data_IF_624332152907
#
_entry.id   IF_624332152907
#
_cell.length_a   1.000
_cell.length_b   1.000
_cell.length_c   1.000
_cell.angle_alpha   90.00
_cell.angle_beta   90.00
_cell.angle_gamma   90.00
#
_symmetry.space_group_name_H-M   'P 1'
#
loop_
_entity.id
_entity.type
_entity.pdbx_description
1 polymer ?
#
# COMPACT_ATOMS: atom_id res chain seq x y z
N UNK A 1 15.40 -20.21 -4.69
CA UNK A 1 14.67 -20.43 -6.92
C UNK A 1 14.85 -21.60 -7.03
N UNK A 2 16.00 -21.74 -7.27
CA UNK A 2 16.27 -22.74 -8.56
C UNK A 2 16.27 -24.08 -7.68
N UNK A 3 16.82 -24.47 -5.91
CA UNK A 3 16.09 -25.69 -5.10
C UNK A 3 14.38 -26.33 -5.69
N UNK A 4 13.82 -24.48 -5.76
CA UNK A 4 12.13 -24.76 -5.63
C UNK A 4 11.65 -25.23 -7.38
N UNK A 5 12.80 -25.16 -8.56
CA UNK A 5 12.11 -25.31 -9.63
C UNK A 5 11.19 -24.27 -10.28
N UNK A 6 11.44 -23.28 -9.99
CA UNK A 6 11.21 -21.59 -10.28
C UNK A 6 11.44 -20.79 -11.03
N UNK A 7 10.96 -21.04 -12.24
CA UNK A 7 11.79 -19.86 -13.63
C UNK A 7 11.96 -18.47 -12.82
N UNK A 8 12.84 -17.78 -12.44
CA UNK A 8 13.02 -16.51 -12.44
C UNK A 8 13.94 -15.89 -13.21
N UNK A 9 13.88 -14.53 -13.67
CA UNK A 9 14.84 -13.63 -13.65
C UNK A 9 15.36 -12.06 -13.03
N UNK A 10 16.54 -11.90 -12.95
CA UNK A 10 17.21 -11.05 -12.06
C UNK A 10 17.36 -9.77 -12.88
N UNK A 11 17.20 -8.85 -12.47
CA UNK A 11 16.74 -7.52 -13.31
C UNK A 11 17.48 -6.78 -12.17
N UNK A 12 18.84 -5.85 -12.64
CA UNK A 12 19.84 -4.96 -12.36
C UNK A 12 19.26 -3.33 -12.88
N UNK A 13 18.99 -2.87 -11.70
CA UNK A 13 18.81 -1.36 -12.12
C UNK A 13 19.06 -0.35 -11.15
N UNK A 14 20.00 1.04 -11.35
CA UNK A 14 20.17 1.72 -10.55
C UNK A 14 19.10 2.46 -10.35
N UNK A 15 18.18 2.13 -9.61
CA UNK A 15 17.39 3.41 -9.05
C UNK A 15 17.96 4.19 -7.66
N UNK A 16 19.28 4.02 -7.16
CA UNK A 16 19.64 4.38 -5.99
C UNK A 16 19.85 6.21 -6.89
N UNK A 17 21.26 5.61 -7.33
CA UNK A 17 21.93 7.12 -7.90
C UNK A 17 20.67 8.35 -8.29
N UNK A 18 19.83 7.60 -9.76
CA UNK A 18 18.75 8.63 -10.20
C UNK A 18 17.91 9.07 -9.07
N UNK A 19 17.40 8.31 -7.78
CA UNK A 19 17.07 9.03 -6.90
C UNK A 19 17.62 10.08 -5.95
N UNK A 20 19.08 9.80 -5.46
CA UNK A 20 20.03 10.83 -4.96
C UNK A 20 20.01 11.43 -6.06
N UNK A 21 20.10 11.82 -7.12
CA UNK A 21 20.29 12.99 -7.91
C UNK A 21 19.34 13.79 -8.40
N UNK A 22 17.72 13.06 -8.71
CA UNK A 22 16.72 13.90 -8.55
C UNK A 22 15.94 14.25 -7.64
N UNK A 23 16.39 14.06 -6.30
CA UNK A 23 15.18 13.97 -5.16
C UNK A 23 16.15 15.37 -4.65
N UNK A 24 15.44 16.53 -3.87
CA UNK A 24 16.17 17.88 -3.65
C UNK A 24 16.36 17.55 -2.73
N UNK A 25 17.35 17.63 -1.35
CA UNK A 25 18.29 18.12 -0.29
C UNK A 25 17.34 18.18 0.66
N UNK A 26 17.09 16.96 1.49
CA UNK A 26 15.78 17.28 2.84
C UNK A 26 14.26 17.05 2.17
N UNK A 27 14.29 16.18 1.38
CA UNK A 27 13.34 15.66 0.97
C UNK A 27 13.46 14.11 0.73
N UNK A 28 12.34 13.04 1.29
CA UNK A 28 12.06 11.51 1.11
C UNK A 28 12.32 10.82 0.00
N UNK A 29 12.98 10.43 0.04
CA UNK A 29 13.81 9.41 -1.28
C UNK A 29 12.63 8.43 -1.71
N UNK A 30 11.89 7.81 -0.87
CA UNK A 30 11.03 6.74 -1.13
C UNK A 30 10.13 7.03 -1.89
N UNK A 31 9.65 8.18 -2.48
CA UNK A 31 8.35 8.45 -3.21
C UNK A 31 8.74 8.19 -4.52
N UNK A 32 9.98 8.65 -5.05
CA UNK A 32 10.78 8.56 -6.34
C UNK A 32 11.28 6.68 -6.26
N UNK A 33 12.16 6.41 -5.24
CA UNK A 33 11.99 5.36 -5.53
C UNK A 33 10.77 3.86 -5.86
N UNK A 34 10.10 4.10 -4.75
CA UNK A 34 8.65 3.32 -4.87
C UNK A 34 8.25 3.80 -6.40
N UNK A 35 8.21 4.82 -7.19
CA UNK A 35 7.71 4.96 -8.22
C UNK A 35 8.75 4.28 -9.86
N UNK A 36 9.54 4.13 -9.54
CA UNK A 36 11.22 3.87 -9.76
C UNK A 36 10.64 1.98 -10.45
N UNK A 37 11.04 1.36 -9.17
CA UNK A 37 10.68 0.36 -8.68
C UNK A 37 9.43 -0.93 -9.29
N UNK A 38 8.25 0.30 -9.40
CA UNK A 38 6.98 -0.22 -9.87
C UNK A 38 7.26 -0.01 -11.22
N UNK A 39 7.50 1.06 -11.98
CA UNK A 39 7.99 1.43 -12.88
C UNK A 39 8.91 0.12 -14.05
N UNK A 40 9.50 -0.55 -13.00
CA UNK A 40 10.66 -1.28 -13.88
C UNK A 40 9.64 -2.80 -13.22
N UNK A 41 8.96 -3.20 -12.67
CA UNK A 41 8.81 -4.54 -12.39
C UNK A 41 7.12 -4.44 -13.64
N UNK A 42 6.21 -3.08 -13.95
CA UNK A 42 5.38 -3.42 -15.40
C UNK A 42 6.40 -3.30 -16.50
N UNK A 43 7.50 -3.09 -16.35
CA UNK A 43 8.08 -2.79 -17.68
C UNK A 43 8.89 -4.60 -17.76
N UNK A 44 8.63 -5.57 -17.17
CA UNK A 44 9.58 -6.79 -17.11
C UNK A 44 8.27 -7.11 -17.38
N UNK A 45 6.98 -7.06 -16.40
CA UNK A 45 6.26 -7.74 -16.65
C UNK A 45 5.27 -7.52 -18.24
N UNK A 46 6.04 -6.68 -19.04
CA UNK A 46 5.24 -6.76 -20.60
C UNK A 46 6.30 -7.48 -21.56
N UNK A 47 7.73 -7.13 -20.98
CA UNK A 47 9.00 -7.84 -21.46
C UNK A 47 8.43 -9.40 -21.66
N UNK A 48 8.11 -9.64 -20.46
CA UNK A 48 7.70 -11.32 -19.94
C UNK A 48 6.30 -11.77 -20.66
N UNK A 49 5.87 -10.88 -21.26
CA UNK A 49 4.58 -11.18 -21.58
C UNK A 49 3.11 -11.45 -20.34
N UNK A 50 3.58 -10.77 -19.26
CA UNK A 50 2.24 -11.10 -18.29
C UNK A 50 1.42 -9.94 -18.16
N UNK A 51 0.24 -10.74 -17.90
CA UNK A 51 -1.06 -10.16 -17.45
C UNK A 51 -0.98 -9.28 -15.98
N UNK A 52 -0.16 -10.16 -15.28
CA UNK A 52 -0.40 -9.55 -13.94
C UNK A 52 1.07 -9.66 -12.98
N UNK A 53 1.09 -8.73 -12.08
CA UNK A 53 2.22 -8.49 -11.59
C UNK A 53 1.53 -9.13 -9.70
N UNK A 54 2.47 -10.31 -8.91
CA UNK A 54 1.84 -10.60 -7.80
C UNK A 54 3.24 -9.73 -6.72
N UNK A 55 2.76 -8.98 -5.81
CA UNK A 55 3.48 -8.33 -4.65
C UNK A 55 2.89 -9.14 -3.33
N UNK A 56 4.17 -8.92 -2.83
CA UNK A 56 3.91 -9.94 -1.29
C UNK A 56 3.51 -9.16 0.30
N UNK A 57 2.87 -7.83 -0.32
CA UNK A 57 2.24 -6.88 0.58
C UNK A 57 1.23 -7.29 1.67
N UNK A 58 1.23 -7.23 2.30
CA UNK A 58 -0.17 -7.10 3.94
C UNK A 58 -0.15 -6.90 4.01
N UNK A 59 -1.47 -6.76 5.12
CA UNK A 59 -2.58 -6.16 5.90
C UNK A 59 -1.87 -4.62 6.59
N UNK A 60 -0.77 -5.20 7.40
CA UNK A 60 0.36 -3.90 8.23
C UNK A 60 0.57 -2.58 6.76
N UNK A 61 1.03 -3.11 5.48
CA UNK A 61 1.87 -2.49 4.21
C UNK A 61 0.80 -1.57 4.06
N UNK A 62 -0.61 -2.45 3.76
CA UNK A 62 -1.80 -1.59 3.43
C UNK A 62 -2.39 -0.24 4.24
N UNK A 63 -2.64 -0.61 5.94
CA UNK A 63 -2.43 0.66 6.70
C UNK A 63 -1.50 1.40 6.24
N UNK A 64 0.02 0.94 6.89
CA UNK A 64 0.99 2.32 6.30
C UNK A 64 1.01 3.07 5.38
N UNK A 65 0.25 2.27 3.95
CA UNK A 65 0.20 3.28 2.88
C UNK A 65 -0.94 4.07 3.23
N UNK A 66 -1.56 3.80 3.93
CA UNK A 66 -3.16 4.62 4.36
C UNK A 66 -3.10 5.50 5.10
N UNK A 67 -1.96 5.05 6.22
CA UNK A 67 -1.71 6.80 6.92
C UNK A 67 -0.75 7.43 6.41
N UNK A 68 0.09 6.92 5.35
CA UNK A 68 1.25 7.88 4.25
C UNK A 68 0.33 8.71 3.80
N UNK A 69 -0.62 8.48 3.45
CA UNK A 69 -1.30 9.00 2.37
C UNK A 69 -2.34 9.78 3.01
N UNK A 70 -2.98 9.78 4.19
CA UNK A 70 -3.67 10.56 5.02
C UNK A 70 -2.85 12.02 5.40
N UNK A 71 -1.74 11.24 6.16
CA UNK A 71 -1.04 12.44 7.29
C UNK A 71 -0.04 13.13 6.07
N UNK A 72 0.44 12.82 4.85
CA UNK A 72 1.17 13.08 3.87
C UNK A 72 0.69 13.84 2.55
N UNK A 73 -0.23 13.12 2.30
CA UNK A 73 -0.99 13.02 0.86
C UNK A 73 -2.40 13.69 0.52
N UNK A 74 -2.69 14.09 1.99
CA UNK A 74 -4.63 14.62 2.03
C UNK A 74 -5.48 13.90 1.28
N UNK A 75 -5.57 12.37 1.09
CA UNK A 75 -5.93 10.99 0.49
C UNK A 75 -6.63 10.22 1.69
N UNK A 76 -8.07 9.74 1.17
CA UNK A 76 -8.60 8.48 2.06
C UNK A 76 -8.06 7.32 0.63
N UNK A 77 -6.60 6.87 0.74
CA UNK A 77 -6.29 5.83 -0.54
C UNK A 77 -5.34 4.79 0.14
N UNK A 78 -5.35 4.28 -0.70
CA UNK A 78 -4.37 3.00 0.51
C UNK A 78 -4.46 1.34 -1.31
N UNK A 79 -3.33 0.69 -1.20
CA UNK A 79 -3.35 -0.71 -2.17
C UNK A 79 -4.15 -1.42 -2.04
N UNK A 80 -4.98 -1.73 -2.73
CA UNK A 80 -6.53 -2.21 -2.81
C UNK A 80 -6.14 -3.90 -3.16
N UNK A 81 -6.33 -5.37 -2.91
CA UNK A 81 -5.98 -6.33 -3.40
C UNK A 81 -5.33 -6.57 -4.42
N UNK A 82 -6.69 -5.93 -5.37
CA UNK A 82 -6.51 -6.14 -6.82
C UNK A 82 -6.50 -4.79 -7.53
N UNK A 83 -6.00 -4.79 -8.01
CA UNK A 83 -5.79 -2.98 -9.25
C UNK A 83 -5.50 -3.30 -10.22
N UNK A 84 -5.90 -2.47 -11.29
CA UNK A 84 -5.32 -2.15 -12.62
C UNK A 84 -4.30 -1.04 -12.69
N UNK A 85 -3.22 -1.18 -13.47
CA UNK A 85 -2.63 -0.17 -13.14
C UNK A 85 -3.04 1.04 -14.17
N UNK A 86 -2.49 2.02 -13.89
CA UNK A 86 -3.18 3.68 -14.52
C UNK A 86 -2.61 3.39 -16.38
N UNK A 87 -1.40 2.46 -16.87
CA UNK A 87 -1.96 2.33 -18.58
C UNK A 87 -3.15 1.15 -19.01
N UNK A 88 -3.69 0.65 -17.67
CA UNK A 88 -4.48 -0.16 -18.05
C UNK A 88 -4.24 -1.64 -18.89
N UNK A 89 -3.12 -2.13 -18.71
CA UNK A 89 -2.61 -3.47 -19.34
C UNK A 89 -1.83 -4.13 -18.28
N UNK A 90 -1.41 -4.17 -17.10
CA UNK A 90 -0.85 -5.08 -15.91
C UNK A 90 -2.13 -5.21 -14.94
N UNK A 91 -2.10 -6.26 -14.39
CA UNK A 91 -2.85 -6.39 -13.26
C UNK A 91 -1.91 -6.50 -12.06
N UNK A 92 -2.40 -5.70 -10.85
CA UNK A 92 -1.44 -5.78 -8.97
C UNK A 92 -2.55 -6.80 -8.14
N UNK A 93 -1.77 -7.78 -8.04
CA UNK A 93 -2.22 -8.74 -7.15
C UNK A 93 -1.59 -8.60 -5.80
N UNK A 94 -2.24 -8.56 -4.61
CA UNK A 94 -1.83 -8.58 -3.33
C UNK A 94 -2.22 -9.86 -2.24
N UNK A 95 -1.96 -11.05 -2.50
CA UNK A 95 -2.79 -12.16 -1.90
C UNK A 95 -3.00 -11.95 -0.02
N UNK A 96 -1.28 -11.35 -0.13
CA UNK A 96 -1.55 -11.26 1.11
C UNK A 96 -2.33 -10.24 1.91
N UNK A 97 -3.09 -9.25 1.06
CA UNK A 97 -3.29 -8.28 1.77
C UNK A 97 -4.48 -7.74 3.05
N UNK A 98 -4.59 -9.75 3.79
CA UNK A 98 -5.45 -9.59 4.71
C UNK A 98 -4.81 -10.75 6.05
N UNK A 99 -3.27 -10.77 5.46
CA UNK A 99 -2.39 -11.50 6.17
C UNK A 99 -1.70 -10.19 7.37
N UNK A 100 -1.38 -10.81 8.54
CA UNK A 100 -1.11 -9.77 9.80
C UNK A 100 0.92 -10.00 9.54
N UNK A 101 1.51 -9.07 8.99
CA UNK A 101 2.81 -9.08 9.46
C UNK A 101 3.21 -10.21 10.03
N UNK A 102 2.76 -10.00 11.66
CA UNK A 102 3.55 -11.34 12.13
C UNK A 102 3.02 -12.60 12.19
N UNK A 103 1.96 -13.14 11.61
CA UNK A 103 1.69 -14.28 10.91
C UNK A 103 2.79 -14.36 9.89
N UNK A 104 2.64 -13.29 8.43
CA UNK A 104 4.01 -13.57 7.50
C UNK A 104 5.31 -14.20 8.40
N UNK A 105 5.85 -13.45 9.16
CA UNK A 105 7.11 -13.26 10.02
C UNK A 105 7.23 -14.95 10.80
N UNK A 106 6.07 -15.09 11.28
CA UNK A 106 5.79 -16.86 11.77
C UNK A 106 5.62 -17.94 10.81
N UNK A 107 5.22 -17.66 9.89
CA UNK A 107 5.10 -18.44 8.44
C UNK A 107 6.96 -18.66 7.57
N UNK A 108 7.00 -17.51 7.96
CA UNK A 108 8.30 -17.48 7.15
C UNK A 108 9.73 -18.61 8.10
N UNK A 109 9.46 -18.20 9.45
CA UNK A 109 10.19 -18.64 10.43
C UNK A 109 10.12 -20.27 10.37
N UNK A 110 9.24 -20.49 10.37
CA UNK A 110 8.57 -22.27 10.51
C UNK A 110 8.77 -22.82 9.44
N UNK A 111 8.90 -22.31 7.94
CA UNK A 111 9.39 -22.50 6.50
C UNK A 111 10.98 -22.21 6.43
N UNK A 112 11.85 -22.12 7.65
CA UNK A 112 13.11 -21.19 7.35
C UNK A 112 13.79 -20.67 6.17
N UNK A 113 12.31 -19.88 6.01
CA UNK A 113 12.58 -19.14 4.53
C UNK A 113 13.68 -18.00 5.12
N UNK A 114 14.45 -17.54 3.69
CA UNK A 114 16.02 -16.57 4.15
C UNK A 114 14.99 -15.62 4.03
N UNK A 115 15.01 -14.59 5.49
CA UNK A 115 14.87 -12.86 5.54
C UNK A 115 15.82 -12.11 4.82
N UNK A 116 15.82 -11.23 3.54
CA UNK A 116 16.29 -10.41 3.04
C UNK A 116 15.75 -9.25 3.50
N UNK A 117 17.00 -8.06 4.14
CA UNK A 117 16.71 -6.85 4.93
C UNK A 117 16.62 -6.01 3.71
N UNK A 118 15.40 -4.92 3.85
CA UNK A 118 15.76 -4.00 2.58
C UNK A 118 16.61 -3.26 3.22
N UNK A 119 17.76 -3.17 2.86
CA UNK A 119 18.58 -1.71 3.67
C UNK A 119 18.86 -0.59 2.63
N UNK A 120 18.33 -0.32 1.98
CA UNK A 120 18.42 0.71 0.37
C UNK A 120 17.85 1.60 0.95
N UNK A 121 16.76 1.78 2.15
CA UNK A 121 16.19 2.62 2.44
C UNK A 121 15.86 2.45 4.14
N UNK A 122 16.50 2.17 4.45
CA UNK A 122 15.96 1.88 5.99
C UNK A 122 17.21 2.76 6.78
N UNK A 123 18.03 3.35 6.34
CA UNK A 123 19.68 4.17 6.70
C UNK A 123 19.21 5.72 6.68
N UNK A 124 18.13 6.54 6.12
CA UNK A 124 17.67 7.15 6.15
C UNK A 124 17.15 7.74 8.00
N UNK A 125 17.60 8.90 8.18
CA UNK A 125 16.96 9.91 9.16
C UNK A 125 15.46 10.44 8.93
N UNK A 126 14.43 10.22 9.21
CA UNK A 126 12.93 10.65 9.29
C UNK A 126 12.30 10.07 8.26
N UNK A 127 12.75 8.74 7.97
CA UNK A 127 11.36 7.78 7.38
C UNK A 127 10.20 7.70 7.85
N UNK A 128 9.09 8.37 7.24
CA UNK A 128 8.07 8.84 7.52
C UNK A 128 7.51 6.75 7.51
N UNK A 129 7.77 6.31 7.23
CA UNK A 129 6.86 4.66 7.17
C UNK A 129 7.51 4.14 8.47
N UNK A 130 9.08 4.71 9.04
CA UNK A 130 8.70 3.49 10.18
C UNK A 130 8.30 4.60 11.44
N UNK A 131 7.73 6.12 11.48
CA UNK A 131 7.24 6.86 11.89
C UNK A 131 5.58 5.99 12.03
N UNK A 132 4.93 6.06 11.20
CA UNK A 132 3.62 5.44 10.49
C UNK A 132 3.57 4.06 11.49
N UNK A 133 4.95 3.70 10.99
CA UNK A 133 5.20 1.63 11.65
C UNK A 133 4.83 2.16 13.39
N UNK A 134 5.19 2.78 14.05
CA UNK A 134 6.18 2.88 15.55
C UNK A 134 4.75 3.42 15.95
N UNK A 135 3.83 4.73 15.31
CA UNK A 135 2.44 5.01 15.62
C UNK A 135 1.22 3.70 16.06
N UNK A 136 1.37 2.77 14.53
CA UNK A 136 0.49 1.41 14.77
C UNK A 136 0.97 1.02 15.68
N UNK A 137 2.30 0.22 16.17
CA UNK A 137 2.71 -0.67 16.67
C UNK A 137 1.85 -0.27 18.16
N UNK A 138 2.35 1.18 18.57
CA UNK A 138 1.40 1.68 19.91
C UNK A 138 0.43 1.25 19.94
N UNK A 139 -0.45 2.27 18.96
CA UNK A 139 -1.61 1.79 18.96
C UNK A 139 -2.63 0.19 19.26
N UNK A 140 -1.44 -0.43 18.44
CA UNK A 140 -1.63 -2.15 18.93
C UNK A 140 -1.33 -2.50 20.34
N UNK A 141 -0.38 -1.93 20.61
CA UNK A 141 -0.21 -2.36 22.12
C UNK A 141 -0.95 -1.89 23.13
N UNK A 142 -1.72 -0.72 22.46
CA UNK A 142 -2.27 0.23 23.89
C UNK A 142 -3.97 -0.56 23.79
N UNK A 143 -4.19 -0.87 22.67
CA UNK A 143 -5.54 -1.77 22.27
C UNK A 143 -5.34 -3.08 21.10
N UNK A 144 -5.01 -4.13 21.38
CA UNK A 144 -5.24 -5.44 20.73
C UNK A 144 -5.83 -4.82 20.03
N UNK A 145 -6.06 -5.71 18.71
CA UNK A 145 -6.80 -5.90 17.38
C UNK A 145 -7.08 -4.12 16.69
N UNK A 146 -6.65 -3.29 17.44
CA UNK A 146 -6.81 -1.66 16.61
C UNK A 146 -6.60 -2.38 15.24
N UNK A 147 -5.62 -2.37 14.62
CA UNK A 147 -5.10 -2.78 13.15
C UNK A 147 -5.93 -3.48 12.49
N UNK A 148 -6.58 -4.10 13.05
CA UNK A 148 -7.84 -5.06 12.27
C UNK A 148 -9.60 -4.19 12.40
N UNK A 149 -9.13 -3.35 13.34
CA UNK A 149 -10.59 -2.64 13.39
C UNK A 149 -10.51 -1.39 12.25
N UNK A 150 -8.95 -0.77 12.03
CA UNK A 150 -8.56 0.25 11.15
C UNK A 150 -8.71 -0.37 9.55
N UNK A 151 -7.89 -1.67 9.34
CA UNK A 151 -8.04 -2.35 7.74
C UNK A 151 -9.80 -2.66 7.76
N UNK A 152 -10.42 -3.01 8.68
CA UNK A 152 -11.99 -2.87 7.94
C UNK A 152 -12.39 -1.70 7.85
N UNK A 153 -12.05 -0.74 8.80
CA UNK A 153 -12.96 0.73 7.78
C UNK A 153 -12.20 1.24 6.71
N UNK A 154 -11.44 0.62 6.18
CA UNK A 154 -10.92 0.77 4.75
C UNK A 154 -12.08 0.05 4.01
N UNK A 155 -12.34 -1.03 3.95
CA UNK A 155 -13.64 -1.56 3.27
C UNK A 155 -15.00 -1.09 3.88
N UNK A 156 -15.51 0.18 4.63
CA UNK A 156 -16.67 0.68 5.46
C UNK A 156 -16.60 1.87 4.80
N UNK A 157 -16.45 2.72 3.92
CA UNK A 157 -16.88 4.03 3.72
C UNK A 157 -18.28 3.99 3.31
N UNK A 158 -18.61 5.44 4.03
CA UNK A 158 -20.10 5.74 3.83
C UNK A 158 -20.34 7.51 2.97
N UNK A 159 -20.35 7.24 1.50
CA UNK A 159 -19.80 8.64 0.68
C UNK A 159 -21.03 9.35 1.82
N UNK A 160 -22.35 9.32 1.76
CA UNK A 160 -22.47 10.65 2.73
C UNK A 160 -22.03 11.13 3.87
N UNK A 161 -21.41 10.78 4.42
CA UNK A 161 -20.19 10.66 5.85
C UNK A 161 -19.03 11.23 5.54
N UNK A 162 -18.75 11.26 4.08
CA UNK A 162 -17.64 12.07 3.65
C UNK A 162 -17.70 13.24 3.08
N UNK A 163 -16.58 14.45 3.11
CA UNK A 163 -17.39 15.72 2.18
C UNK A 163 -16.77 16.06 0.83
N UNK A 164 -16.74 14.82 0.52
CA UNK A 164 -16.44 15.08 -1.31
C UNK A 164 -18.04 14.86 -1.66
N UNK A 165 -18.41 15.98 -2.76
CA UNK A 165 -19.97 16.20 -3.31
C UNK A 165 -19.83 14.92 -4.88
N UNK A 166 -18.16 14.80 -5.24
CA UNK A 166 -18.66 13.89 -6.44
C UNK A 166 -18.74 12.81 -5.99
N UNK A 167 -18.91 12.12 -4.53
CA UNK A 167 -19.09 10.69 -3.90
C UNK A 167 -20.42 10.67 -3.29
N UNK A 168 -21.19 11.87 -3.12
CA UNK A 168 -22.73 11.81 -2.67
C UNK A 168 -22.99 13.11 -2.66
N UNK A 169 -24.03 13.48 -3.26
CA UNK A 169 -25.07 14.84 -4.02
C UNK A 169 -25.77 15.47 -2.50
N UNK A 170 -24.54 16.25 -2.01
CA UNK A 170 -25.46 16.95 -0.72
C UNK A 170 -26.20 17.97 -1.01
N UNK A 171 -25.76 19.11 -2.22
CA UNK A 171 -26.81 19.94 -2.73
C UNK A 171 -28.11 19.15 -2.70
N UNK A 172 -28.37 18.07 -3.30
CA UNK A 172 -29.79 17.50 -3.46
C UNK A 172 -29.76 17.09 -2.41
N UNK A 173 -29.62 17.05 -0.66
CA UNK A 173 -30.47 16.84 0.18
C UNK A 173 -31.60 17.53 0.64
N UNK A 174 -32.62 16.89 0.25
CA UNK A 174 -34.06 17.19 0.71
C UNK A 174 -34.76 16.32 2.11
N UNK A 175 -35.08 17.59 3.00
CA UNK A 175 -36.02 16.19 3.71
C UNK A 175 -36.83 15.79 3.43
N UNK A 176 -37.50 14.62 4.10
CA UNK A 176 -38.69 14.01 3.45
C UNK A 176 -39.89 13.37 4.49
N UNK A 177 -40.55 14.26 3.96
CA UNK A 177 -42.14 14.06 4.76
C UNK A 177 -42.20 12.47 5.45
N UNK A 178 -43.30 12.55 6.13
CA UNK A 178 -43.41 11.23 6.63
C UNK A 178 -44.66 10.23 5.91
N UNK A 179 -45.18 10.91 4.60
CA UNK A 179 -45.34 10.49 3.29
C UNK A 179 -44.39 10.48 2.67
N UNK A 180 -43.08 10.55 2.66
CA UNK A 180 -41.62 10.21 1.83
C UNK A 180 -41.81 10.90 0.83
N UNK A 181 -42.36 12.35 0.80
CA UNK A 181 -42.95 13.12 -0.46
C UNK A 181 -41.34 14.53 0.45
N UNK A 182 -40.86 15.24 -1.13
CA UNK A 182 -40.08 16.13 -0.44
C UNK A 182 -40.46 17.18 -0.11
N UNK A 183 -39.94 17.62 1.23
CA UNK A 183 -40.45 19.12 1.93
C UNK A 183 -39.32 20.15 1.56
#
# INVERSE_FOLDING_TARGET
LARMGVPHRIEYRDTYSVVVDKVPQGRTYCALCSRLRRGHLYRIAREEGCSAVVLGHHRDDILETFFMNLFHGGRLATMPPKLLNEEGDVFVFRPLAHVAEADCERFARAMNYPIIPCDLCGSQDGLQRQQVKAILDGWEKNAPGRRQVMFRALMNARPSHLLDPKLFDFSGLERRGPDGEPR
#
